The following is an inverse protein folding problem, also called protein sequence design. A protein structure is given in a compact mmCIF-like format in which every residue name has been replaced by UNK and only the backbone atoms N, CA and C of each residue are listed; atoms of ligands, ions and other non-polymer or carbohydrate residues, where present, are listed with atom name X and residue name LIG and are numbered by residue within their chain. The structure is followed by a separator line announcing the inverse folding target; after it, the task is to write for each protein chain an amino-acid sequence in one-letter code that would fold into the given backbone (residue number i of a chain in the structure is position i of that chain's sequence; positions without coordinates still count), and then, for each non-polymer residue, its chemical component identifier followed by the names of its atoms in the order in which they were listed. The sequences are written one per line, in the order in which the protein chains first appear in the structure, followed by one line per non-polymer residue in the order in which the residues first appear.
data_IF_063983729470
#
_entry.id   IF_063983729470
#
_cell.length_a   1.000
_cell.length_b   1.000
_cell.length_c   1.000
_cell.angle_alpha   90.00
_cell.angle_beta   90.00
_cell.angle_gamma   90.00
#
_symmetry.space_group_name_H-M   'P 1'
#
loop_
_entity.id
_entity.type
_entity.pdbx_description
1 polymer ?
#
# COMPACT_ATOMS: atom_id res chain seq x y z
N UNK A 1 -5.84 -28.97 19.88
CA UNK A 1 -4.56 -28.76 18.71
C UNK A 1 -4.38 -27.21 18.36
N UNK A 2 -3.30 -26.62 18.39
CA UNK A 2 -2.58 -25.86 18.24
C UNK A 2 -3.75 -23.97 18.04
N UNK A 3 -3.72 -23.10 18.74
CA UNK A 3 -3.84 -21.92 18.69
C UNK A 3 -2.54 -21.22 18.06
N UNK A 4 -2.88 -20.36 17.09
CA UNK A 4 -1.68 -18.88 17.13
C UNK A 4 -2.36 -17.66 17.02
N UNK A 5 -2.43 -17.42 17.39
CA UNK A 5 -2.74 -15.72 17.80
C UNK A 5 -1.34 -14.79 17.05
N UNK A 6 -1.27 -14.36 15.90
CA UNK A 6 -0.62 -12.93 16.10
C UNK A 6 -1.64 -11.71 16.67
N UNK A 7 -1.62 -11.23 17.99
CA UNK A 7 -1.26 -10.37 18.82
C UNK A 7 0.12 -10.09 18.36
N UNK A 8 0.10 -8.36 18.01
CA UNK A 8 1.29 -8.05 18.33
C UNK A 8 0.75 -6.84 19.24
N UNK A 9 0.87 -6.75 20.27
CA UNK A 9 2.02 -5.96 21.63
C UNK A 9 0.86 -4.33 21.61
N UNK A 10 -0.18 -4.72 22.38
CA UNK A 10 -0.06 -3.89 24.08
C UNK A 10 0.69 -4.04 24.78
N UNK A 11 1.97 -3.47 25.26
CA UNK A 11 2.71 -3.57 26.38
C UNK A 11 2.00 -2.09 26.66
N UNK A 12 1.39 -2.79 28.39
CA UNK A 12 1.46 -1.55 29.34
C UNK A 12 2.48 -2.09 30.79
N UNK A 13 3.33 -1.14 31.17
CA UNK A 13 3.75 -0.92 32.30
C UNK A 13 4.67 0.08 32.52
N UNK A 14 4.10 1.00 32.97
CA UNK A 14 5.26 2.71 33.41
C UNK A 14 6.59 2.54 33.61
N UNK A 15 7.01 2.73 32.66
CA UNK A 15 7.93 3.82 32.99
C UNK A 15 8.08 4.78 31.53
N UNK A 16 8.57 6.09 32.14
CA UNK A 16 8.38 7.59 30.99
C UNK A 16 8.65 7.09 29.92
N UNK A 17 7.92 6.90 28.97
CA UNK A 17 8.70 6.34 27.85
C UNK A 17 7.64 7.39 26.70
N UNK A 18 8.03 8.18 26.59
CA UNK A 18 7.62 9.39 25.14
C UNK A 18 6.75 8.28 24.28
N UNK A 19 5.14 8.60 24.17
CA UNK A 19 4.45 7.93 23.61
C UNK A 19 4.90 9.38 21.63
N UNK A 20 5.74 8.41 21.25
CA UNK A 20 6.49 8.59 20.06
C UNK A 20 5.64 7.91 18.85
N UNK A 21 4.34 8.51 18.42
CA UNK A 21 3.91 8.60 17.28
C UNK A 21 4.42 7.20 16.45
N UNK A 22 3.89 6.10 16.02
CA UNK A 22 3.40 4.97 14.89
C UNK A 22 3.20 5.75 13.44
N UNK A 23 2.75 7.20 13.72
CA UNK A 23 2.35 8.04 12.38
C UNK A 23 4.00 8.84 12.13
N UNK A 24 5.09 8.87 13.09
CA UNK A 24 5.94 9.76 12.39
C UNK A 24 7.21 8.89 11.86
N UNK A 25 7.12 7.93 11.02
CA UNK A 25 8.49 7.66 9.96
C UNK A 25 7.67 7.44 8.84
N UNK A 26 7.49 7.81 7.77
CA UNK A 26 8.71 7.52 6.63
C UNK A 26 7.17 7.92 5.43
N UNK A 27 6.29 9.15 5.31
CA UNK A 27 6.77 9.78 3.82
C UNK A 27 7.74 10.74 4.00
N UNK A 28 8.90 10.45 3.30
CA UNK A 28 10.35 11.41 2.81
C UNK A 28 11.05 11.74 3.72
N UNK A 29 12.20 10.98 3.83
CA UNK A 29 13.41 11.64 4.01
C UNK A 29 13.82 12.12 3.14
N UNK A 30 13.97 13.77 2.87
CA UNK A 30 14.35 14.75 1.67
C UNK A 30 15.95 14.61 1.88
N UNK A 31 16.84 13.48 2.83
CA UNK A 31 18.06 13.53 2.84
C UNK A 31 18.46 12.05 2.45
N UNK A 32 17.20 11.15 1.51
CA UNK A 32 17.55 10.20 0.91
C UNK A 32 17.98 10.26 -0.04
N UNK A 33 19.45 10.92 -0.57
CA UNK A 33 20.02 11.14 -1.31
C UNK A 33 20.01 10.78 -3.13
N UNK A 34 18.79 12.03 -3.81
CA UNK A 34 17.94 11.33 -4.93
C UNK A 34 19.34 12.21 -5.60
N UNK A 35 20.40 11.82 -5.71
CA UNK A 35 21.32 11.19 -6.93
C UNK A 35 20.78 10.46 -8.12
N UNK A 36 20.31 10.64 -9.25
CA UNK A 36 19.98 10.77 -10.51
C UNK A 36 19.80 8.89 -10.76
N UNK A 37 18.86 8.00 -10.29
CA UNK A 37 19.00 6.44 -10.27
C UNK A 37 19.54 6.11 -11.74
N UNK A 38 20.21 5.48 -12.11
CA UNK A 38 20.64 5.07 -13.10
C UNK A 38 19.99 3.61 -13.57
N UNK A 39 18.99 3.56 -14.47
CA UNK A 39 18.33 2.19 -14.16
C UNK A 39 18.67 0.81 -14.89
N UNK A 40 19.53 2.06 -15.84
CA UNK A 40 20.27 0.65 -16.22
C UNK A 40 21.91 -0.65 -15.73
N UNK A 41 22.24 0.13 -14.43
CA UNK A 41 22.42 -1.06 -13.86
C UNK A 41 22.28 -0.98 -11.86
N UNK A 42 21.01 -1.66 -11.99
CA UNK A 42 20.07 -1.51 -10.59
C UNK A 42 21.47 -3.07 -9.71
N UNK A 43 21.70 -2.05 -8.92
CA UNK A 43 22.72 -2.83 -7.51
C UNK A 43 21.98 -2.86 -6.65
N UNK A 44 20.47 -2.35 -6.35
CA UNK A 44 19.89 -2.67 -4.57
C UNK A 44 18.31 -3.21 -5.66
N UNK A 45 17.44 -4.24 -4.39
CA UNK A 45 16.05 -4.28 -4.40
C UNK A 45 15.39 -2.77 -4.55
N UNK A 46 16.08 -2.08 -3.46
CA UNK A 46 14.92 -0.14 -3.70
C UNK A 46 15.43 0.25 -5.19
N UNK A 47 16.83 0.43 -5.34
CA UNK A 47 16.84 1.26 -7.17
C UNK A 47 15.92 -0.02 -8.40
N UNK A 48 15.59 -1.29 -8.20
CA UNK A 48 14.88 -1.83 -8.82
C UNK A 48 13.72 -2.11 -8.33
N UNK A 49 12.84 -1.66 -7.56
CA UNK A 49 11.75 -1.33 -7.24
C UNK A 49 11.40 0.52 -7.45
N UNK A 50 12.22 1.22 -7.30
CA UNK A 50 12.07 2.49 -7.89
C UNK A 50 12.19 2.91 -9.49
N UNK A 51 13.03 2.05 -10.46
CA UNK A 51 12.90 1.73 -11.76
C UNK A 51 11.80 1.41 -12.20
N UNK A 52 11.06 0.20 -11.73
CA UNK A 52 10.05 -0.73 -11.73
C UNK A 52 8.82 0.23 -11.79
N UNK A 53 8.79 1.12 -10.79
CA UNK A 53 7.84 2.70 -10.46
C UNK A 53 7.78 3.77 -11.46
N UNK A 54 9.02 3.79 -11.49
CA UNK A 54 9.28 5.22 -12.93
C UNK A 54 8.65 4.76 -14.61
N UNK A 55 9.04 3.33 -14.38
CA UNK A 55 8.16 3.23 -15.65
C UNK A 55 6.52 3.14 -15.72
N UNK A 56 6.25 3.70 -14.79
CA UNK A 56 4.29 3.54 -14.38
C UNK A 56 3.83 4.98 -15.00
N UNK A 57 2.65 5.23 -15.84
CA UNK A 57 2.40 6.32 -16.32
C UNK A 57 2.00 7.11 -14.53
N UNK A 58 2.10 8.64 -14.55
CA UNK A 58 1.46 8.91 -13.27
C UNK A 58 0.39 8.88 -13.04
N UNK A 59 -0.32 8.79 -12.09
CA UNK A 59 -1.87 8.34 -11.29
C UNK A 59 -2.56 10.04 -11.69
N UNK A 60 -1.71 11.39 -11.76
CA UNK A 60 -2.52 12.58 -11.49
C UNK A 60 -3.77 12.13 -12.84
N UNK A 61 -3.53 11.30 -14.03
CA UNK A 61 -4.54 11.07 -15.31
C UNK A 61 -5.35 9.92 -15.15
N UNK A 62 -4.92 9.23 -14.21
CA UNK A 62 -5.40 7.94 -13.89
C UNK A 62 -6.63 7.78 -13.03
N UNK A 63 -7.04 9.32 -11.75
CA UNK A 63 -7.80 8.70 -10.96
C UNK A 63 -9.19 8.92 -11.44
N UNK A 64 -9.92 8.24 -11.08
CA UNK A 64 -11.49 8.15 -10.95
C UNK A 64 -12.50 8.72 -10.43
N UNK A 65 -12.35 8.86 -9.42
CA UNK A 65 -13.08 9.18 -8.43
C UNK A 65 -12.65 10.37 -7.78
N UNK A 66 -13.74 11.37 -7.07
CA UNK A 66 -13.53 12.24 -5.92
C UNK A 66 -12.43 11.86 -5.05
N UNK A 67 -12.17 10.87 -4.33
CA UNK A 67 -11.86 10.17 -3.53
C UNK A 67 -10.16 10.45 -3.22
N UNK A 68 -9.70 9.46 -4.95
CA UNK A 68 -8.49 9.31 -5.25
C UNK A 68 -8.15 10.62 -5.78
N UNK A 69 -8.71 11.42 -6.24
CA UNK A 69 -8.24 13.07 -6.89
C UNK A 69 -7.87 13.67 -5.68
N UNK A 70 -8.93 13.60 -4.53
CA UNK A 70 -8.28 14.27 -3.17
C UNK A 70 -7.26 13.99 -2.71
N UNK A 71 -6.63 12.29 -2.76
CA UNK A 71 -5.74 11.73 -1.68
C UNK A 71 -4.49 12.40 -2.83
N UNK A 72 -4.82 12.20 -3.99
CA UNK A 72 -3.54 12.88 -4.99
C UNK A 72 -3.52 14.38 -4.87
N UNK A 73 -4.50 15.54 -4.22
CA UNK A 73 -3.85 16.67 -4.07
C UNK A 73 -3.33 16.89 -3.25
N UNK A 74 -3.48 15.76 -1.83
CA UNK A 74 -2.76 15.68 -0.31
C UNK A 74 -1.29 15.67 -0.67
N UNK A 75 -1.10 14.81 -1.28
CA UNK A 75 -0.12 14.05 -1.93
C UNK A 75 1.61 15.61 -2.33
N UNK A 76 0.76 16.54 -2.75
CA UNK A 76 1.22 17.72 -3.32
C UNK A 76 1.59 19.18 -2.23
N UNK A 77 0.80 18.84 -1.12
CA UNK A 77 1.00 19.65 0.12
C UNK A 77 2.44 19.46 0.89
N UNK A 78 2.76 20.47 1.81
CA UNK A 78 4.02 20.16 2.86
C UNK A 78 3.54 19.16 4.13
N UNK A 79 4.18 18.24 4.33
CA UNK A 79 4.55 17.22 5.14
C UNK A 79 3.59 17.57 6.11
N UNK A 80 3.49 18.48 7.09
CA UNK A 80 2.78 18.74 8.14
C UNK A 80 1.64 19.19 7.87
N UNK A 81 1.09 19.44 6.76
CA UNK A 81 -0.52 19.54 6.06
C UNK A 81 -1.34 18.13 5.42
N UNK A 82 -0.37 17.34 5.34
CA UNK A 82 -0.73 15.90 4.04
C UNK A 82 -1.25 15.20 4.77
N UNK A 83 -1.30 15.10 6.48
CA UNK A 83 -2.43 14.19 7.95
C UNK A 83 -4.02 15.26 7.37
N UNK A 84 -3.47 16.54 7.92
CA UNK A 84 -5.06 17.29 8.17
C UNK A 84 -6.02 16.85 6.65
N UNK A 85 -5.15 17.45 5.33
CA UNK A 85 -5.65 17.27 4.59
C UNK A 85 -6.10 15.51 3.89
N UNK A 86 -5.71 14.53 3.64
CA UNK A 86 -5.69 13.20 4.16
C UNK A 86 -7.26 12.99 4.93
N UNK A 87 -6.95 13.58 6.20
CA UNK A 87 -8.84 13.47 7.19
C UNK A 87 -9.56 14.12 6.58
N UNK A 88 -9.68 15.34 5.69
CA UNK A 88 -10.52 15.87 4.77
C UNK A 88 -11.27 14.79 4.03
N UNK A 89 -10.16 14.30 3.22
CA UNK A 89 -10.68 13.74 2.21
C UNK A 89 -11.53 12.49 2.25
N UNK A 90 -11.08 11.77 4.17
CA UNK A 90 -12.22 10.64 4.17
C UNK A 90 -13.80 11.29 4.43
N UNK A 91 -14.30 12.55 4.40
CA UNK A 91 -15.71 13.07 4.11
C UNK A 91 -16.15 12.55 2.99
N UNK A 92 -15.59 12.59 1.43
CA UNK A 92 -15.80 12.19 1.10
C UNK A 92 -16.57 11.40 0.46
N UNK A 93 -17.87 10.84 -0.40
CA UNK A 93 -18.39 9.77 -0.34
C UNK A 93 -17.93 8.80 -1.79
N UNK A 94 -17.06 7.77 -1.27
CA UNK A 94 -16.66 6.85 -2.48
C UNK A 94 -16.52 5.51 -1.63
N UNK A 95 -17.31 4.86 -1.08
CA UNK A 95 -17.38 3.26 -0.87
C UNK A 95 -17.05 1.99 -1.39
N UNK A 96 -15.85 1.73 -1.88
CA UNK A 96 -15.90 0.44 -2.57
C UNK A 96 -16.77 -0.65 -1.82
N UNK A 97 -16.68 -2.07 -2.54
CA UNK A 97 -17.02 -2.84 -1.59
C UNK A 97 -16.57 -3.51 -0.87
N UNK A 98 -15.09 -3.64 -1.01
CA UNK A 98 -14.26 -3.95 0.36
C UNK A 98 -14.47 -2.80 1.69
N UNK A 99 -14.50 -1.78 1.28
CA UNK A 99 -14.85 -0.52 2.30
C UNK A 99 -16.04 -0.87 2.90
N UNK A 100 -17.26 -0.93 2.42
CA UNK A 100 -18.67 -1.12 2.64
C UNK A 100 -18.11 -2.83 3.80
N UNK A 101 -17.86 -3.73 3.02
CA UNK A 101 -17.77 -4.98 3.92
C UNK A 101 -16.56 -4.52 5.31
N UNK A 102 -16.02 -3.60 5.15
CA UNK A 102 -15.18 -3.37 6.41
C UNK A 102 -15.98 -2.80 6.96
N UNK A 103 -16.33 -1.70 7.10
CA UNK A 103 -16.83 -0.80 7.63
C UNK A 103 -18.45 -1.46 8.35
N UNK A 104 -19.02 -2.45 7.51
CA UNK A 104 -20.46 -3.14 7.75
C UNK A 104 -19.82 -4.56 9.13
N UNK A 105 -18.73 -5.30 9.15
CA UNK A 105 -17.62 -6.12 9.70
C UNK A 105 -17.35 -5.24 11.31
N UNK A 106 -16.72 -3.55 11.15
CA UNK A 106 -16.60 -3.22 12.46
C UNK A 106 -17.99 -2.94 13.13
N UNK A 107 -19.17 -2.67 12.55
CA UNK A 107 -20.19 -2.14 13.27
C UNK A 107 -21.09 -3.86 13.92
N UNK A 108 -20.33 -4.77 13.97
CA UNK A 108 -20.60 -5.90 14.86
C UNK A 108 -19.88 -5.85 16.04
N UNK A 109 -18.97 -5.10 16.26
CA UNK A 109 -18.00 -4.81 17.32
C UNK A 109 -18.88 -4.13 18.39
N UNK A 110 -18.96 -5.00 19.69
CA UNK A 110 -19.26 -4.50 20.93
C UNK A 110 -19.09 -3.31 21.84
N UNK A 111 -18.06 -3.12 21.61
CA UNK A 111 -17.34 -2.23 22.62
C UNK A 111 -17.13 -0.97 21.18
N UNK A 112 -17.60 0.10 22.36
CA UNK A 112 -17.69 1.07 21.14
C UNK A 112 -16.09 2.01 20.65
N UNK A 113 -15.40 1.54 21.79
CA UNK A 113 -14.03 2.35 21.55
C UNK A 113 -12.97 1.73 20.18
N UNK A 114 -13.07 -0.17 20.24
CA UNK A 114 -12.73 -1.12 19.38
C UNK A 114 -13.26 -0.59 17.99
N UNK A 115 -14.93 -0.72 18.19
CA UNK A 115 -15.50 0.16 17.29
C UNK A 115 -15.41 1.18 16.17
N UNK A 116 -15.27 2.65 17.19
CA UNK A 116 -14.61 3.27 16.60
C UNK A 116 -13.12 3.39 15.90
N UNK A 117 -12.37 2.70 16.77
CA UNK A 117 -10.57 2.51 16.29
C UNK A 117 -10.82 1.48 14.87
N UNK A 118 -11.68 0.20 14.40
CA UNK A 118 -11.75 -0.20 13.99
C UNK A 118 -12.44 0.35 12.73
N UNK A 119 -13.64 1.60 12.76
CA UNK A 119 -14.32 2.31 11.15
C UNK A 119 -13.43 3.33 11.15
N UNK A 120 -12.48 3.69 12.21
CA UNK A 120 -11.65 4.78 11.60
C UNK A 120 -9.89 4.41 11.11
N UNK A 121 -10.12 2.71 11.43
CA UNK A 121 -8.68 1.92 10.42
C UNK A 121 -9.36 1.46 8.92
N UNK A 122 -11.05 1.59 8.61
CA UNK A 122 -11.09 0.85 7.31
C UNK A 122 -11.55 2.25 6.89
N UNK A 123 -11.85 3.54 7.44
CA UNK A 123 -11.90 4.78 6.74
C UNK A 123 -10.54 5.27 6.06
N UNK A 124 -9.47 4.34 6.54
CA UNK A 124 -7.60 5.26 6.42
C UNK A 124 -7.02 4.31 5.45
N UNK A 125 -7.98 3.30 6.02
CA UNK A 125 -6.27 1.69 5.18
C UNK A 125 -7.14 1.20 4.09
N UNK A 126 -8.34 0.99 3.81
CA UNK A 126 -9.61 0.16 3.37
C UNK A 126 -10.28 1.25 1.76
N UNK A 127 -10.04 2.28 1.76
CA UNK A 127 -11.42 3.29 0.82
C UNK A 127 -10.29 2.99 -0.60
N UNK A 128 -9.52 3.16 -0.60
CA UNK A 128 -9.14 3.02 -2.47
C UNK A 128 -9.41 1.59 -2.67
N UNK A 129 -9.89 1.35 -3.85
CA UNK A 129 -10.21 0.35 -4.57
C UNK A 129 -9.56 0.96 -5.86
N UNK A 130 -8.40 -0.23 -6.27
CA UNK A 130 -7.27 0.15 -7.49
C UNK A 130 -8.34 0.43 -8.21
N UNK A 131 -8.84 -0.83 -9.13
CA UNK A 131 -9.67 -1.21 -9.59
C UNK A 131 -10.70 0.08 -10.25
N UNK A 132 -11.47 0.67 -9.37
CA UNK A 132 -12.59 1.63 -9.17
C UNK A 132 -11.95 2.89 -8.95
N UNK A 133 -11.08 3.38 -8.75
CA UNK A 133 -9.88 4.69 -8.06
C UNK A 133 -9.24 4.99 -9.67
N UNK A 134 -8.72 4.00 -10.31
CA UNK A 134 -7.55 4.20 -11.09
C UNK A 134 -7.74 3.73 -12.51
N UNK A 135 -7.36 4.11 -13.40
CA UNK A 135 -7.19 3.56 -14.96
C UNK A 135 -6.06 2.29 -14.97
N UNK A 136 -5.97 1.52 -15.71
CA UNK A 136 -5.41 0.74 -16.67
C UNK A 136 -4.58 0.22 -15.12
N UNK A 137 -5.40 0.08 -14.30
CA UNK A 137 -4.50 -1.34 -12.87
C UNK A 137 -3.90 -2.07 -13.53
N UNK A 138 -4.45 -2.92 -13.76
CA UNK A 138 -4.35 -4.20 -14.97
C UNK A 138 -3.00 -4.13 -15.45
N UNK A 139 -2.86 -3.65 -16.46
CA UNK A 139 -1.41 -2.91 -17.48
C UNK A 139 -0.44 -2.48 -16.01
N UNK A 140 -0.46 -1.68 -15.33
CA UNK A 140 0.30 -1.18 -14.18
C UNK A 140 1.00 -2.35 -13.39
N UNK A 141 0.23 -3.65 -13.05
CA UNK A 141 0.50 -4.24 -12.41
C UNK A 141 1.28 -5.62 -13.03
N UNK A 142 0.93 -5.50 -14.17
CA UNK A 142 1.62 -6.51 -15.32
C UNK A 142 3.07 -5.79 -15.65
N UNK A 143 3.12 -4.60 -15.42
CA UNK A 143 4.53 -4.01 -15.74
C UNK A 143 4.99 -3.92 -14.92
N UNK A 144 4.58 -3.81 -14.03
CA UNK A 144 5.50 -3.59 -11.97
C UNK A 144 5.95 -5.18 -12.24
N UNK A 145 4.93 -6.50 -11.99
CA UNK A 145 5.26 -7.62 -11.81
C UNK A 145 6.43 -8.07 -12.84
N UNK A 146 6.08 -7.72 -14.08
CA UNK A 146 6.98 -8.17 -15.40
C UNK A 146 8.57 -7.86 -15.18
N UNK A 147 8.73 -6.52 -14.64
CA UNK A 147 9.55 -5.85 -14.41
C UNK A 147 10.34 -6.34 -13.09
N UNK A 148 10.23 -6.12 -11.85
CA UNK A 148 10.38 -6.93 -10.35
C UNK A 148 10.71 -8.41 -10.72
N UNK A 149 10.19 -9.15 -11.66
CA UNK A 149 10.28 -11.01 -11.77
C UNK A 149 11.36 -10.75 -12.36
N UNK A 150 11.58 -10.18 -13.28
CA UNK A 150 12.84 -10.09 -14.20
C UNK A 150 14.59 -9.59 -13.38
N UNK A 151 14.28 -8.90 -12.07
CA UNK A 151 15.70 -7.71 -12.16
C UNK A 151 15.33 -8.56 -10.35
N UNK A 152 14.74 -8.45 -9.68
CA UNK A 152 14.76 -9.40 -8.06
C UNK A 152 14.22 -10.78 -7.55
N UNK A 153 13.74 -11.45 -8.81
CA UNK A 153 13.54 -12.62 -8.33
C UNK A 153 14.63 -12.98 -7.17
N UNK A 154 15.64 -12.45 -7.51
CA UNK A 154 16.65 -13.21 -6.87
C UNK A 154 17.01 -13.22 -4.99
N UNK A 155 16.46 -11.88 -4.79
CA UNK A 155 16.27 -10.92 -3.57
C UNK A 155 15.41 -12.00 -2.55
N UNK A 156 16.02 -11.94 -1.41
CA UNK A 156 15.40 -12.78 -0.60
C UNK A 156 13.79 -11.87 0.04
N UNK A 157 12.71 -12.73 0.44
CA UNK A 157 11.30 -12.39 1.35
C UNK A 157 11.59 -11.09 2.15
N UNK A 158 12.60 -11.10 3.12
CA UNK A 158 12.96 -9.89 4.19
C UNK A 158 13.09 -8.90 3.27
N UNK A 159 14.25 -8.69 2.22
CA UNK A 159 14.40 -7.50 1.71
C UNK A 159 13.67 -7.19 1.08
N UNK A 160 12.82 -7.78 -0.03
CA UNK A 160 11.62 -7.32 -0.77
C UNK A 160 10.38 -6.87 0.02
N UNK A 161 10.29 -7.60 1.57
CA UNK A 161 9.67 -7.31 1.90
C UNK A 161 9.28 -5.44 2.62
N UNK A 162 11.10 -5.49 3.43
CA UNK A 162 11.53 -3.97 3.68
C UNK A 162 11.29 -3.46 3.09
N UNK A 163 11.57 -3.49 1.72
CA UNK A 163 11.86 -2.19 0.65
C UNK A 163 10.02 -2.03 -0.13
N UNK A 164 9.32 -2.98 0.13
CA UNK A 164 7.37 -2.46 -0.04
C UNK A 164 7.14 -1.64 1.24
N UNK A 165 7.33 -2.34 2.15
CA UNK A 165 7.36 -1.59 3.55
C UNK A 165 7.71 0.22 3.23
N UNK A 166 8.90 0.35 2.97
CA UNK A 166 9.79 1.78 2.71
C UNK A 166 8.70 2.52 1.53
N UNK A 167 8.77 2.18 0.31
CA UNK A 167 8.59 2.53 -0.85
C UNK A 167 7.01 3.02 -0.75
N UNK A 168 6.06 2.03 -0.39
CA UNK A 168 4.51 1.89 -0.39
C UNK A 168 3.90 3.44 0.23
N UNK A 169 4.15 4.09 1.80
CA UNK A 169 4.10 5.32 2.22
C UNK A 169 5.08 6.40 1.19
N UNK A 170 5.62 6.43 0.48
CA UNK A 170 6.72 7.18 -0.45
C UNK A 170 6.20 7.59 -1.48
N UNK A 171 5.77 6.90 -2.11
CA UNK A 171 6.06 6.74 -3.60
C UNK A 171 4.56 6.39 -4.09
N UNK A 172 3.86 7.89 -4.71
CA UNK A 172 2.45 8.10 -4.78
C UNK A 172 2.21 6.99 -6.04
N UNK A 173 3.04 7.11 -6.80
CA UNK A 173 2.75 6.01 -8.17
C UNK A 173 2.16 4.65 -7.92
N UNK A 174 2.94 4.26 -6.99
CA UNK A 174 2.90 3.05 -6.36
C UNK A 174 1.75 2.31 -5.52
N UNK A 175 0.68 3.58 -4.87
CA UNK A 175 -0.39 3.39 -4.45
C UNK A 175 -1.43 2.26 -4.92
N UNK A 176 -1.28 1.80 -6.56
CA UNK A 176 -2.75 0.62 -6.69
C UNK A 176 -1.72 -0.45 -5.93
N UNK A 177 -0.35 -0.77 -6.22
CA UNK A 177 0.30 -1.68 -6.47
C UNK A 177 0.19 -2.03 -4.69
N UNK A 178 0.64 -1.36 -3.39
CA UNK A 178 0.38 -1.17 -2.44
C UNK A 178 -0.79 -1.80 -1.58
N UNK A 179 -1.51 -1.09 -2.51
CA UNK A 179 -3.12 -1.84 -1.82
C UNK A 179 -3.51 -2.92 -2.37
N UNK A 180 -3.07 -3.47 -3.51
CA UNK A 180 -2.65 -4.96 -4.02
C UNK A 180 -2.27 -5.82 -3.27
N UNK A 181 -1.12 -5.57 -2.99
CA UNK A 181 -0.68 -5.97 -2.00
C UNK A 181 -0.98 -6.31 -0.06
N UNK A 182 -1.50 -5.53 -0.29
CA UNK A 182 -2.47 -5.36 1.44
C UNK A 182 -3.40 -6.40 1.29
N UNK A 183 -4.01 -5.96 0.34
CA UNK A 183 -5.60 -7.13 0.26
C UNK A 183 -5.09 -8.49 0.35
N UNK A 184 -3.74 -9.09 -0.36
CA UNK A 184 -3.33 -10.33 -0.58
C UNK A 184 -2.24 -10.35 0.74
N UNK A 185 -2.35 -9.66 1.44
CA UNK A 185 -0.76 -9.76 2.86
C UNK A 185 0.35 -10.23 1.90
N UNK A 186 1.72 -9.10 2.42
CA UNK A 186 2.82 -9.51 1.74
C UNK A 186 3.61 -10.33 2.45
N UNK A 187 2.89 -11.80 2.76
CA UNK A 187 3.53 -12.59 3.14
C UNK A 187 2.97 -13.67 2.04
N UNK A 188 2.07 -13.91 1.69
CA UNK A 188 1.19 -14.90 0.60
C UNK A 188 1.37 -13.99 -0.78
N UNK A 189 1.72 -12.33 -0.92
CA UNK A 189 2.38 -11.68 -2.15
C UNK A 189 3.40 -12.29 -2.51
N UNK A 190 4.56 -12.33 -1.17
CA UNK A 190 6.09 -13.14 -1.59
C UNK A 190 5.93 -14.63 -1.89
N UNK A 191 4.87 -15.25 -1.44
CA UNK A 191 4.48 -17.09 -1.92
C UNK A 191 4.31 -16.98 -3.50
N UNK A 192 3.20 -16.54 -3.70
CA UNK A 192 2.95 -16.30 -5.28
C UNK A 192 3.72 -15.83 -6.15
N UNK A 193 4.27 -14.54 -5.68
CA UNK A 193 5.23 -14.16 -6.63
C UNK A 193 7.00 -14.59 -6.80
N UNK A 194 7.02 -15.62 -6.18
CA UNK A 194 8.08 -16.19 -6.01
C UNK A 194 7.54 -17.97 -6.57
N UNK A 195 6.36 -18.06 -7.08
CA UNK A 195 6.50 -19.46 -7.64
C UNK A 195 5.71 -20.01 -9.03
N UNK A 196 6.95 -20.48 -9.54
CA UNK A 196 7.59 -20.20 -11.33
C UNK A 196 6.01 -20.61 -12.02
N UNK A 197 5.15 -20.96 -11.09
CA UNK A 197 3.67 -21.85 -11.71
C UNK A 197 2.85 -20.11 -11.73
N UNK A 198 2.93 -19.54 -10.82
CA UNK A 198 2.07 -18.42 -10.67
C UNK A 198 2.25 -17.06 -11.76
N UNK A 199 1.04 -16.98 -12.99
CA UNK A 199 1.75 -15.97 -13.89
C UNK A 199 1.44 -15.00 -13.69
N UNK A 200 2.19 -13.75 -13.77
CA UNK A 200 1.62 -12.50 -13.63
C UNK A 200 0.21 -11.84 -13.55
N UNK A 201 -0.73 -12.48 -14.44
CA UNK A 201 -2.39 -12.30 -14.64
C UNK A 201 -2.48 -12.64 -13.16
N UNK A 202 -2.87 -13.87 -12.91
CA UNK A 202 -3.10 -14.68 -11.58
C UNK A 202 -2.46 -13.82 -10.48
N UNK A 203 -1.65 -13.47 -10.26
CA UNK A 203 -0.85 -12.56 -8.90
C UNK A 203 -1.67 -10.86 -8.82
N UNK A 204 -2.03 -10.66 -10.25
CA UNK A 204 -2.61 -9.32 -10.70
C UNK A 204 -3.93 -9.75 -10.08
N UNK A 205 -4.88 -11.29 -10.27
CA UNK A 205 -6.49 -10.76 -10.10
C UNK A 205 -6.27 -11.32 -8.68
N UNK A 206 -5.33 -12.25 -8.19
CA UNK A 206 -5.24 -12.28 -6.51
C UNK A 206 -4.51 -10.83 -5.54
N UNK A 207 -4.18 -9.65 -6.23
CA UNK A 207 -4.07 -8.49 -5.81
C UNK A 207 -5.38 -7.54 -5.99
N UNK A 208 -6.15 -8.64 -7.04
CA UNK A 208 -7.45 -7.04 -7.25
C UNK A 208 -7.12 -6.17 -7.86
N UNK A 209 -6.31 -6.22 -9.50
CA UNK A 209 -5.68 -5.29 -9.84
C UNK A 209 -5.88 -5.78 -11.14
N UNK A 210 -6.60 -6.65 -11.58
CA UNK A 210 -7.15 -7.12 -12.99
C UNK A 210 -8.49 -7.79 -12.82
N UNK A 211 -9.29 -7.78 -14.05
CA UNK A 211 -11.00 -8.34 -13.44
C UNK A 211 -10.32 -10.19 -14.05
N UNK A 212 -11.12 -11.32 -13.80
CA UNK A 212 -11.22 -12.42 -14.16
C UNK A 212 -11.45 -12.84 -15.73
N UNK A 213 -10.50 -13.28 -16.39
CA UNK A 213 -10.98 -12.96 -18.16
C UNK A 213 -11.55 -14.25 -18.44
#
# INVERSE_FOLDING_TARGET
MMMILFSIIALSSNDKIKNNNIIDQGWFDPNADDTHINCDSQRSIYQTIFCAVESLPTLETAARTPFSQCILKCHKNPEHQKITCITKCNDLANPSTSSKDCLLGCSSISDPTHQDQCMNKCKSSSRINPMIDFENTCDRCHKFLSFIRKNAVSYDSQELTKAFLRICPTNIKMLPICQGITNVGIEMFYELFHDINVKDNDLCVQMQLCEIV
#
